data_IF_135898904372
#
_entry.id   IF_135898904372
#
_cell.length_a   1.000
_cell.length_b   1.000
_cell.length_c   1.000
_cell.angle_alpha   90.00
_cell.angle_beta   90.00
_cell.angle_gamma   90.00
#
_symmetry.space_group_name_H-M   'P 1'
#
loop_
_entity.id
_entity.type
_entity.pdbx_description
1 polymer ?
#
# COMPACT_ATOMS: atom_id res chain seq x y z
N UNK A 1 -13.12 -8.34 -11.96
CA UNK A 1 -13.62 -6.79 -11.39
C UNK A 1 -13.28 -6.87 -10.12
N UNK A 2 -12.65 -5.85 -9.54
CA UNK A 2 -12.28 -5.48 -7.67
C UNK A 2 -13.74 -5.23 -7.77
N UNK A 3 -14.18 -5.96 -6.13
CA UNK A 3 -15.01 -5.66 -5.39
C UNK A 3 -15.43 -4.10 -5.32
N UNK A 4 -14.65 -3.11 -5.23
CA UNK A 4 -14.47 -1.34 -4.55
C UNK A 4 -15.30 -1.00 -6.24
N UNK A 5 -14.82 -1.60 -7.61
CA UNK A 5 -15.21 -1.08 -8.55
C UNK A 5 -14.57 0.01 -9.15
N UNK A 6 -13.38 0.31 -8.29
CA UNK A 6 -12.12 1.07 -8.59
C UNK A 6 -11.02 0.52 -9.25
N UNK A 7 -9.92 1.29 -10.35
CA UNK A 7 -9.23 1.12 -10.70
C UNK A 7 -7.85 1.86 -9.89
N UNK A 8 -6.89 0.84 -9.15
CA UNK A 8 -6.00 1.39 -8.42
C UNK A 8 -5.09 2.06 -9.30
N UNK A 9 -5.09 1.86 -10.58
CA UNK A 9 -3.78 2.19 -11.38
C UNK A 9 -2.97 1.24 -11.46
N UNK A 10 -1.86 1.78 -11.88
CA UNK A 10 -0.52 1.08 -12.11
C UNK A 10 0.76 2.09 -11.91
N UNK A 11 1.36 2.00 -10.79
CA UNK A 11 2.46 2.88 -10.49
C UNK A 11 2.69 2.64 -8.84
N UNK A 12 3.37 4.09 -8.06
CA UNK A 12 3.97 3.86 -7.02
C UNK A 12 2.68 3.96 -5.75
N UNK A 13 2.85 3.05 -5.04
CA UNK A 13 2.20 2.88 -3.77
C UNK A 13 3.22 3.54 -2.57
N UNK A 14 2.96 4.41 -2.49
CA UNK A 14 3.47 5.25 -0.86
C UNK A 14 3.13 4.78 0.46
N UNK A 15 4.01 4.32 1.11
CA UNK A 15 3.78 3.74 2.10
C UNK A 15 4.93 4.47 3.54
N UNK A 16 3.89 4.84 4.44
CA UNK A 16 4.71 6.07 5.72
C UNK A 16 5.43 5.81 6.07
N UNK A 17 7.13 6.12 6.54
CA UNK A 17 7.80 5.18 7.11
C UNK A 17 7.15 5.26 9.07
N UNK A 18 7.64 4.59 9.70
CA UNK A 18 7.18 5.06 11.47
C UNK A 18 8.28 6.40 11.78
N UNK A 19 7.53 6.85 11.86
CA UNK A 19 7.82 8.88 12.21
C UNK A 19 6.99 9.32 13.41
N UNK A 20 7.92 9.75 14.66
CA UNK A 20 6.46 9.84 15.79
C UNK A 20 6.69 11.59 15.61
N UNK A 21 7.16 12.15 15.05
CA UNK A 21 6.92 13.53 14.89
C UNK A 21 6.05 13.72 13.59
N UNK A 22 4.08 14.16 13.96
CA UNK A 22 3.51 14.58 13.49
C UNK A 22 3.68 15.36 12.03
N UNK A 23 4.66 16.83 12.61
CA UNK A 23 4.77 17.66 11.72
C UNK A 23 5.52 17.30 10.22
N UNK A 24 6.98 16.69 10.99
CA UNK A 24 7.62 16.11 9.86
C UNK A 24 7.07 15.08 8.86
N UNK A 25 5.93 13.99 9.68
CA UNK A 25 5.67 13.24 8.63
C UNK A 25 4.28 13.97 7.35
N UNK A 26 3.94 14.96 7.67
CA UNK A 26 3.10 15.98 7.23
C UNK A 26 4.21 16.19 5.44
N UNK A 27 4.72 16.82 6.32
CA UNK A 27 5.46 17.43 5.75
C UNK A 27 6.14 16.97 4.46
N UNK A 28 6.44 15.95 4.71
CA UNK A 28 7.25 14.77 3.67
C UNK A 28 6.16 14.12 2.63
N UNK A 29 4.73 13.82 3.43
CA UNK A 29 4.30 13.43 3.00
C UNK A 29 3.21 14.48 1.75
N UNK A 30 3.29 14.98 2.18
CA UNK A 30 2.78 16.39 1.31
C UNK A 30 3.57 16.47 -0.19
N UNK A 31 4.80 16.24 -0.07
CA UNK A 31 5.42 16.29 -1.22
C UNK A 31 5.85 15.19 -1.67
N UNK A 32 5.63 13.69 -1.38
CA UNK A 32 5.19 12.34 -1.95
C UNK A 32 3.71 13.11 -3.18
N UNK A 33 2.81 13.41 -1.79
CA UNK A 33 0.99 13.38 -3.08
C UNK A 33 1.93 14.28 -3.98
N UNK A 34 2.42 15.23 -4.02
CA UNK A 34 2.57 16.18 -5.35
C UNK A 34 2.18 15.43 -6.70
N UNK A 35 3.30 14.36 -6.32
CA UNK A 35 3.65 13.49 -8.04
C UNK A 35 1.94 12.56 -7.85
N UNK A 36 1.01 12.48 -7.03
CA UNK A 36 -0.14 11.83 -7.26
C UNK A 36 0.29 10.42 -7.12
N UNK A 37 0.82 9.71 -6.50
CA UNK A 37 1.03 8.41 -6.58
C UNK A 37 -0.60 7.63 -6.42
N UNK A 38 -0.20 6.16 -6.72
CA UNK A 38 -1.74 5.26 -7.21
C UNK A 38 -2.31 5.41 -5.48
N UNK A 39 -1.60 5.07 -4.41
CA UNK A 39 -2.20 4.78 -2.86
C UNK A 39 -1.05 5.27 -1.87
N UNK A 40 -1.80 6.06 -1.22
CA UNK A 40 -0.89 6.37 0.11
C UNK A 40 -1.26 5.65 1.04
N UNK A 41 -0.24 4.65 1.88
CA UNK A 41 -0.44 3.71 3.24
C UNK A 41 0.07 4.57 4.16
N UNK A 42 -0.86 4.96 5.42
CA UNK A 42 -0.48 4.99 7.03
C UNK A 42 -0.34 4.27 7.41
N UNK A 43 0.91 3.66 7.84
CA UNK A 43 1.54 2.76 9.12
C UNK A 43 2.57 3.42 9.91
N UNK A 44 2.65 3.75 11.16
CA UNK A 44 3.34 3.81 11.97
C UNK A 44 3.08 2.04 13.22
N UNK A 45 4.08 1.47 13.34
CA UNK A 45 3.74 0.54 14.06
C UNK A 45 4.28 1.24 15.80
N UNK A 46 4.92 1.81 15.98
CA UNK A 46 5.63 2.31 17.30
C UNK A 46 5.16 3.34 17.89
N UNK A 47 3.81 3.97 17.13
CA UNK A 47 3.02 4.72 17.53
C UNK A 47 1.87 4.65 18.59
N UNK A 48 1.27 5.26 19.77
CA UNK A 48 0.47 5.01 20.17
C UNK A 48 -0.98 5.11 19.77
N UNK A 49 -2.11 4.68 20.29
CA UNK A 49 -3.38 4.78 19.52
C UNK A 49 -3.75 6.36 18.87
N UNK A 50 -3.41 7.19 19.88
CA UNK A 50 -3.73 8.45 19.88
C UNK A 50 -2.84 9.14 19.15
N UNK A 51 -1.66 8.65 18.69
CA UNK A 51 -0.78 9.13 17.90
C UNK A 51 -0.96 8.84 16.31
N UNK A 52 -1.53 8.09 16.36
CA UNK A 52 -1.80 7.18 15.07
C UNK A 52 -3.19 7.35 14.81
N UNK A 53 -4.17 7.53 15.15
CA UNK A 53 -5.30 8.78 15.28
C UNK A 53 -5.13 10.26 14.62
N UNK A 54 -4.51 10.77 15.67
CA UNK A 54 -4.22 11.97 15.10
C UNK A 54 -3.25 12.19 13.93
N UNK A 55 -2.11 11.60 13.38
CA UNK A 55 -1.48 11.21 12.15
C UNK A 55 -2.39 10.86 11.04
N UNK A 56 -3.51 9.54 11.14
CA UNK A 56 -4.02 9.48 10.11
C UNK A 56 -4.94 10.27 9.73
N UNK A 57 -5.93 10.85 10.91
CA UNK A 57 -6.71 11.94 10.46
C UNK A 57 -6.18 13.24 9.59
N UNK A 58 -4.90 13.79 10.01
CA UNK A 58 -4.16 14.82 9.14
C UNK A 58 -3.79 14.37 7.88
N UNK A 59 -3.41 12.89 7.57
CA UNK A 59 -2.89 12.71 6.72
C UNK A 59 -4.12 12.33 5.78
N UNK A 60 -5.05 11.60 6.18
CA UNK A 60 -6.41 11.84 5.62
C UNK A 60 -7.05 12.96 5.13
N UNK A 61 -6.95 14.25 5.69
CA UNK A 61 -7.35 15.71 5.11
C UNK A 61 -6.00 15.53 3.82
N UNK A 62 -5.21 15.97 3.76
CA UNK A 62 -4.52 15.76 2.57
C UNK A 62 -4.23 14.89 1.50
N UNK A 63 -4.22 13.77 1.52
CA UNK A 63 -4.58 12.85 0.36
C UNK A 63 -6.08 13.01 -0.03
N UNK A 64 -6.90 13.34 0.38
CA UNK A 64 -8.62 14.29 0.49
C UNK A 64 -8.17 15.38 -0.92
N UNK A 65 -7.22 16.17 -0.13
CA UNK A 65 -6.95 17.49 -1.24
C UNK A 65 -5.88 17.13 -2.29
N UNK A 66 -5.64 16.18 -2.03
CA UNK A 66 -4.34 15.59 -3.30
C UNK A 66 -5.21 14.93 -4.66
N UNK A 67 -6.43 14.36 -4.06
CA UNK A 67 -7.55 13.13 -4.77
C UNK A 67 -6.21 11.58 -4.83
N UNK A 68 -5.35 11.12 -3.88
CA UNK A 68 -5.06 9.98 -3.44
C UNK A 68 -5.65 9.50 -2.59
N UNK A 69 -6.04 8.24 -2.52
CA UNK A 69 -6.90 6.89 -1.36
C UNK A 69 -6.09 7.20 -0.52
N UNK A 70 -6.28 7.25 0.74
CA UNK A 70 -5.51 7.18 2.25
C UNK A 70 -6.46 5.55 2.86
N UNK A 71 -5.05 4.27 2.74
CA UNK A 71 -5.15 2.80 3.22
C UNK A 71 -4.36 3.64 4.77
N UNK A 72 -5.29 2.64 5.67
CA UNK A 72 -4.61 2.17 7.22
C UNK A 72 -3.75 1.23 7.03
N UNK A 73 -2.67 0.86 7.84
CA UNK A 73 -2.35 -0.23 8.07
C UNK A 73 -3.19 -0.89 9.41
N UNK A 74 -3.54 -2.36 8.96
CA UNK A 74 -3.80 -3.36 10.36
C UNK A 74 -4.98 -3.00 10.63
N UNK A 75 -5.25 -1.74 11.06
CA UNK A 75 -6.46 -1.03 11.85
C UNK A 75 -7.71 -0.75 10.56
N UNK A 76 -8.61 -1.50 10.91
CA UNK A 76 -9.94 -1.41 10.36
C UNK A 76 -10.98 -0.63 11.21
N UNK A 77 -11.01 -0.52 12.61
CA UNK A 77 -11.77 0.50 13.31
C UNK A 77 -11.14 1.97 13.04
N UNK A 78 -10.08 2.24 13.02
CA UNK A 78 -9.32 3.51 12.93
C UNK A 78 -9.74 3.82 11.38
N UNK A 79 -9.78 2.84 10.39
CA UNK A 79 -9.85 3.17 9.11
C UNK A 79 -11.87 3.65 8.32
N UNK A 80 -12.15 2.82 9.46
CA UNK A 80 -13.62 2.91 9.44
C UNK A 80 -14.28 4.30 9.91
N UNK A 81 -13.79 4.38 11.31
CA UNK A 81 -13.87 5.80 12.09
C UNK A 81 -13.69 6.73 11.59
N UNK A 82 -12.60 7.01 11.01
CA UNK A 82 -12.14 8.30 10.24
C UNK A 82 -12.82 8.29 9.01
N UNK A 83 -13.38 7.71 8.05
CA UNK A 83 -13.84 6.98 6.82
C UNK A 83 -12.47 7.04 5.70
N UNK A 84 -11.50 6.44 6.00
CA UNK A 84 -10.35 6.26 5.26
C UNK A 84 -11.08 5.55 3.91
N UNK A 85 -10.14 5.60 2.94
CA UNK A 85 -10.25 5.00 1.67
C UNK A 85 -10.46 3.43 2.00
N UNK A 86 -9.43 2.72 2.32
CA UNK A 86 -9.56 1.82 3.02
C UNK A 86 -8.53 0.87 4.13
N UNK A 87 -8.43 -0.36 3.86
CA UNK A 87 -7.44 -0.99 4.91
C UNK A 87 -6.42 -1.75 4.33
N UNK A 88 -5.26 -2.05 5.05
CA UNK A 88 -4.38 -2.93 4.13
C UNK A 88 -3.80 -4.12 5.75
N UNK A 89 -4.32 -5.45 5.67
CA UNK A 89 -4.10 -6.23 6.18
C UNK A 89 -2.81 -7.15 5.78
N UNK A 90 -2.43 -8.00 7.21
CA UNK A 90 -1.35 -8.94 7.45
C UNK A 90 -1.74 -10.07 7.80
N UNK A 91 -0.75 -10.46 8.35
CA UNK A 91 -0.79 -11.88 8.79
C UNK A 91 -2.46 -12.18 10.13
N UNK A 92 -1.89 -11.04 10.98
CA UNK A 92 -2.26 -11.53 12.57
C UNK A 92 -3.33 -10.45 12.58
N UNK A 93 -3.44 -9.57 11.26
CA UNK A 93 -4.64 -8.25 11.70
C UNK A 93 -6.36 -8.31 11.54
N UNK A 94 -6.75 -9.93 10.91
CA UNK A 94 -8.17 -10.79 11.16
C UNK A 94 -7.93 -11.54 10.27
N UNK A 95 -9.70 -11.19 10.17
CA UNK A 95 -10.57 -12.01 8.83
C UNK A 95 -10.66 -11.04 7.71
N UNK A 96 -9.88 -11.29 6.71
CA UNK A 96 -9.97 -10.31 5.00
C UNK A 96 -11.63 -10.91 4.33
N UNK A 97 -12.08 -11.52 4.61
CA UNK A 97 -13.90 -11.71 4.74
C UNK A 97 -14.58 -10.47 5.40
N UNK A 98 -14.22 -10.99 7.20
CA UNK A 98 -14.86 -10.02 7.69
C UNK A 98 -14.65 -8.44 7.54
N UNK A 99 -13.22 -7.81 7.24
CA UNK A 99 -13.03 -6.91 6.89
C UNK A 99 -13.82 -6.75 5.56
N UNK A 100 -13.98 -7.34 4.60
CA UNK A 100 -14.66 -6.90 3.32
C UNK A 100 -15.80 -6.46 3.83
N UNK A 101 -16.61 -7.42 4.71
CA UNK A 101 -17.80 -7.27 5.12
C UNK A 101 -18.07 -5.79 5.80
N UNK A 102 -17.27 -5.78 6.74
CA UNK A 102 -17.52 -3.93 7.57
C UNK A 102 -16.78 -3.07 6.66
N UNK A 103 -16.39 -2.93 5.21
CA UNK A 103 -15.95 -1.86 4.31
C UNK A 103 -17.05 -1.76 3.43
N UNK A 104 -18.03 -2.95 3.12
CA UNK A 104 -19.50 -2.70 2.12
C UNK A 104 -20.01 -1.98 3.21
N UNK A 105 -20.15 -2.76 4.25
CA UNK A 105 -21.15 -2.56 5.15
C UNK A 105 -20.93 -0.42 5.37
N UNK A 106 -19.99 0.18 5.51
CA UNK A 106 -19.44 1.12 5.79
C UNK A 106 -20.08 2.54 4.46
N UNK A 107 -19.87 1.51 2.81
CA UNK A 107 -20.07 2.44 1.95
C UNK A 107 -19.44 1.72 0.33
N UNK A 108 -19.45 2.13 -0.76
CA UNK A 108 -19.07 1.84 -2.05
C UNK A 108 -17.67 2.46 -1.77
N UNK A 109 -16.99 1.56 -2.53
CA UNK A 109 -15.63 2.36 -3.25
C UNK A 109 -14.42 2.06 -2.08
N UNK A 110 -14.78 1.28 -0.80
CA UNK A 110 -13.91 1.09 -0.09
C UNK A 110 -12.89 -0.07 -0.67
N UNK A 111 -11.43 0.23 -0.28
CA UNK A 111 -10.29 -0.88 -0.81
C UNK A 111 -9.95 -1.45 0.41
N UNK A 112 -9.68 -2.91 0.26
CA UNK A 112 -9.15 -3.80 0.66
C UNK A 112 -8.10 -4.39 0.59
N UNK A 113 -6.83 -4.08 0.92
CA UNK A 113 -5.33 -5.11 1.09
C UNK A 113 -5.14 -6.23 1.63
N UNK A 114 -4.52 -7.45 0.76
CA UNK A 114 -3.80 -8.46 1.86
C UNK A 114 -2.37 -8.48 1.74
N UNK A 115 -1.71 -8.63 2.35
CA UNK A 115 -0.32 -8.90 2.60
C UNK A 115 -0.37 -10.71 2.27
N UNK A 116 0.54 -10.87 1.08
CA UNK A 116 0.50 -12.55 0.73
C UNK A 116 2.07 -12.79 1.67
N UNK A 117 3.27 -11.73 1.80
CA UNK A 117 4.22 -12.36 1.87
C UNK A 117 4.84 -13.11 0.49
N UNK A 118 5.23 -14.57 0.46
CA UNK A 118 5.82 -15.43 -0.77
C UNK A 118 4.64 -16.44 -0.92
N UNK A 119 3.46 -16.41 -0.12
CA UNK A 119 2.36 -17.65 -0.09
C UNK A 119 1.75 -17.64 -0.97
N UNK A 120 1.54 -18.68 -2.11
CA UNK A 120 0.71 -18.64 -2.92
C UNK A 120 -1.18 -18.10 -2.17
N UNK A 121 -1.68 -19.76 -1.56
CA UNK A 121 -1.98 -19.82 -0.69
C UNK A 121 -2.92 -18.64 -0.06
N UNK A 122 -2.21 -17.62 0.56
CA UNK A 122 -2.77 -16.61 0.66
C UNK A 122 -3.30 -15.62 -0.01
N UNK A 123 -2.33 -15.52 -1.06
CA UNK A 123 -2.95 -14.41 -2.30
C UNK A 123 -4.47 -14.85 -2.43
N UNK A 124 -4.38 -16.59 -3.08
CA UNK A 124 -5.61 -17.07 -3.93
C UNK A 124 -6.99 -16.37 -2.61
N UNK A 125 -6.89 -16.81 -1.21
CA UNK A 125 -7.57 -16.75 -0.25
C UNK A 125 -8.32 -15.11 -0.08
N UNK A 126 -7.19 -14.37 -0.53
CA UNK A 126 -7.23 -12.47 -0.14
C UNK A 126 -8.44 -12.51 -1.35
N UNK A 127 -7.95 -12.57 -2.63
CA UNK A 127 -8.58 -12.27 -3.60
C UNK A 127 -10.37 -13.50 -3.38
N UNK A 128 -10.09 -14.50 -3.20
CA UNK A 128 -11.61 -14.93 -2.84
C UNK A 128 -12.53 -14.09 -1.69
N UNK A 129 -11.82 -13.66 -0.84
CA UNK A 129 -12.04 -12.68 0.20
C UNK A 129 -12.54 -11.55 -0.25
N UNK A 130 -12.46 -10.98 -1.62
CA UNK A 130 -12.88 -9.81 -2.19
C UNK A 130 -11.48 -8.80 -1.81
N UNK A 131 -10.79 -8.86 -1.48
CA UNK A 131 -9.04 -8.09 -1.65
C UNK A 131 -9.60 -7.43 -3.23
N UNK A 132 -9.52 -6.16 -3.35
CA UNK A 132 -9.14 -5.38 -4.17
C UNK A 132 -7.83 -5.22 -4.71
N UNK A 133 -6.57 -5.84 -3.44
CA UNK A 133 -5.23 -5.65 -4.11
C UNK A 133 -4.99 -6.71 -3.27
N UNK A 134 -3.65 -7.73 -4.07
CA UNK A 134 -2.31 -8.52 -3.31
C UNK A 134 -1.43 -8.14 -3.48
N UNK A 135 -0.57 -8.24 -1.88
CA UNK A 135 1.01 -8.13 -2.20
C UNK A 135 1.71 -8.90 -1.54
N UNK A 136 2.56 -8.88 -2.95
CA UNK A 136 3.80 -9.85 -2.16
C UNK A 136 5.37 -9.21 -2.04
N UNK A 137 5.79 -10.06 -1.24
CA UNK A 137 6.95 -9.45 -0.60
C UNK A 137 7.45 -10.46 0.76
N UNK A 138 9.07 -9.92 0.93
CA UNK A 138 9.82 -8.72 0.39
C UNK A 138 10.22 -9.42 -0.76
N UNK A 139 10.33 -8.49 -2.22
CA UNK A 139 10.81 -8.78 -3.05
C UNK A 139 12.52 -8.63 -3.33
N UNK A 140 13.10 -8.01 -2.64
CA UNK A 140 14.42 -7.52 -2.44
C UNK A 140 14.64 -7.25 -1.35
N UNK A 141 15.86 -7.19 -0.88
CA UNK A 141 16.73 -7.28 0.60
C UNK A 141 16.35 -5.89 0.67
N UNK A 142 16.01 -5.95 2.22
CA UNK A 142 15.48 -4.50 2.56
C UNK A 142 16.22 -4.25 4.08
N UNK A 143 17.36 -2.66 4.09
CA UNK A 143 17.36 -3.15 5.26
C UNK A 143 16.42 -2.70 6.60
N UNK A 144 14.99 -2.13 6.39
CA UNK A 144 13.95 -2.02 7.23
C UNK A 144 13.49 -3.66 8.24
N UNK A 145 14.12 -4.83 7.15
CA UNK A 145 13.43 -6.02 7.28
C UNK A 145 14.28 -6.84 6.71
N UNK A 146 15.43 -7.25 7.47
CA UNK A 146 16.80 -8.24 6.73
C UNK A 146 16.20 -9.55 6.99
N UNK A 147 15.62 -9.92 7.56
CA UNK A 147 15.58 -11.88 7.96
C UNK A 147 14.17 -11.59 7.01
N UNK A 148 13.63 -10.91 6.58
CA UNK A 148 12.42 -11.37 5.62
C UNK A 148 12.39 -12.19 4.61
N UNK A 149 11.84 -13.38 4.66
CA UNK A 149 11.46 -13.94 3.51
C UNK A 149 11.51 -13.81 2.03
N UNK A 150 12.17 -14.04 1.18
CA UNK A 150 12.04 -13.68 0.05
C UNK A 150 10.89 -13.91 -1.11
N UNK A 151 10.16 -12.98 -1.05
CA UNK A 151 8.76 -13.59 -2.42
C UNK A 151 9.66 -14.05 -3.55
N UNK A 152 9.56 -14.71 -4.57
CA UNK A 152 9.58 -15.18 -5.89
C UNK A 152 9.09 -13.79 -6.75
N UNK A 153 10.00 -13.26 -7.71
CA UNK A 153 9.19 -12.16 -8.73
C UNK A 153 8.61 -12.77 -9.43
N UNK A 154 8.31 -14.06 -10.07
CA UNK A 154 7.69 -15.40 -10.70
C UNK A 154 5.85 -15.08 -10.18
N UNK A 155 6.04 -15.07 -8.95
CA UNK A 155 4.42 -14.81 -8.25
C UNK A 155 3.38 -13.70 -8.61
N UNK A 156 4.41 -12.55 -8.81
CA UNK A 156 3.87 -11.26 -9.40
C UNK A 156 2.59 -11.34 -10.92
N UNK A 157 3.57 -11.72 -11.84
CA UNK A 157 2.80 -12.22 -13.01
C UNK A 157 2.23 -13.64 -12.56
N UNK A 158 2.47 -14.42 -12.16
CA UNK A 158 1.28 -16.07 -11.63
C UNK A 158 -0.11 -14.96 -11.05
N UNK A 159 -0.14 -14.36 -10.62
CA UNK A 159 -1.48 -13.06 -9.74
C UNK A 159 -1.85 -12.76 -10.41
N UNK A 160 -1.36 -11.54 -11.59
CA UNK A 160 -1.43 -11.00 -12.83
C UNK A 160 -2.74 -12.01 -13.68
N UNK A 161 -2.18 -13.23 -13.85
CA UNK A 161 -2.78 -14.05 -14.75
C UNK A 161 -4.00 -14.44 -14.05
N UNK A 162 -3.99 -15.01 -12.56
CA UNK A 162 -4.99 -15.85 -12.35
C UNK A 162 -5.90 -15.43 -11.37
N UNK A 163 -5.07 -14.36 -10.98
CA UNK A 163 -6.44 -13.90 -9.49
C UNK A 163 -7.27 -12.59 -9.66
N UNK A 164 -6.93 -11.94 -11.17
CA UNK A 164 -7.79 -10.75 -11.56
C UNK A 164 -8.28 -10.10 -10.52
N UNK A 165 -7.37 -9.45 -9.53
CA UNK A 165 -6.69 -8.34 -8.56
C UNK A 165 -5.47 -7.99 -8.92
N UNK A 166 -5.67 -6.19 -8.32
CA UNK A 166 -4.37 -5.56 -8.38
C UNK A 166 -2.95 -6.54 -7.95
N UNK A 167 -1.86 -6.10 -8.34
CA UNK A 167 -0.72 -7.36 -7.62
C UNK A 167 -0.02 -5.97 -7.10
N UNK A 168 0.43 -5.74 -5.78
CA UNK A 168 1.42 -4.86 -5.23
C UNK A 168 2.38 -5.73 -5.11
N UNK A 169 3.75 -5.45 -5.19
CA UNK A 169 5.47 -5.65 -4.29
C UNK A 169 5.69 -4.50 -3.88
N UNK A 170 6.42 -5.20 -2.41
CA UNK A 170 7.11 -4.32 -1.31
C UNK A 170 8.18 -5.24 -1.15
N UNK A 171 9.43 -4.46 -0.13
CA UNK A 171 10.28 -4.43 0.43
C UNK A 171 11.93 -4.68 -0.71
N UNK A 172 12.28 -3.83 -0.24
CA UNK A 172 13.65 -3.23 -0.79
C UNK A 172 13.46 -2.98 -2.44
N UNK A 173 12.21 -2.05 -2.78
CA UNK A 173 12.25 -1.43 -3.83
C UNK A 173 12.75 0.12 -3.86
N UNK A 174 13.85 -0.04 -5.17
CA UNK A 174 14.17 1.31 -5.10
C UNK A 174 13.35 1.65 -7.14
N UNK A 175 14.34 2.95 -7.00
CA UNK A 175 13.98 3.51 -8.52
C UNK A 175 15.27 2.64 -9.37
N UNK A 176 15.98 2.01 -9.01
CA UNK A 176 17.08 1.66 -10.01
C UNK A 176 16.48 -0.08 -10.16
N UNK A 177 15.38 -0.76 -9.41
CA UNK A 177 14.78 -1.91 -9.57
C UNK A 177 13.22 -2.27 -9.92
N UNK A 178 12.82 -1.05 -9.48
CA UNK A 178 11.13 -1.17 -9.62
C UNK A 178 10.78 -1.32 -11.49
N UNK A 179 11.78 -1.05 -12.41
CA UNK A 179 11.24 -1.53 -13.88
C UNK A 179 11.41 -3.08 -13.96
N UNK A 180 12.28 -3.68 -12.56
CA UNK A 180 12.14 -5.24 -12.98
C UNK A 180 10.54 -5.77 -12.28
N UNK A 181 10.15 -4.93 -11.17
CA UNK A 181 9.07 -5.65 -10.59
C UNK A 181 7.47 -5.05 -11.11
N UNK A 182 7.96 -4.09 -12.34
CA UNK A 182 6.52 -3.67 -12.93
C UNK A 182 6.63 -4.84 -14.66
N UNK A 183 7.73 -5.17 -14.86
CA UNK A 183 8.04 -5.94 -16.02
C UNK A 183 7.37 -7.40 -15.26
N UNK A 184 8.09 -7.89 -14.36
CA UNK A 184 7.19 -9.19 -13.83
C UNK A 184 5.97 -9.60 -13.52
N UNK A 185 5.21 -8.06 -13.92
CA UNK A 185 3.46 -7.86 -13.11
C UNK A 185 2.94 -7.42 -12.69
N UNK A 186 3.71 -6.74 -11.61
CA UNK A 186 3.22 -5.99 -10.26
C UNK A 186 2.43 -4.79 -10.92
N UNK A 187 1.17 -4.10 -10.35
CA UNK A 187 0.73 -3.17 -11.01
C UNK A 187 1.19 -2.06 -9.94
N UNK A 188 1.36 -2.14 -8.51
CA UNK A 188 1.89 -1.42 -7.72
C UNK A 188 3.09 -1.72 -6.74
N UNK A 189 3.84 -0.65 -7.17
CA UNK A 189 5.19 -0.76 -6.04
C UNK A 189 4.85 -0.17 -4.63
N UNK A 190 4.87 -0.84 -3.78
CA UNK A 190 4.65 -0.31 -2.37
C UNK A 190 6.46 -0.15 -1.74
N UNK A 191 6.81 1.11 -1.34
CA UNK A 191 8.03 1.36 -1.11
C UNK A 191 7.56 3.13 -0.47
N UNK A 192 8.53 2.75 0.74
CA UNK A 192 9.06 3.37 2.07
C UNK A 192 10.10 4.20 2.14
N UNK A 193 11.29 4.02 2.32
CA UNK A 193 12.74 4.48 1.96
C UNK A 193 13.33 5.10 1.23
N UNK A 194 13.00 4.68 0.21
CA UNK A 194 13.62 5.09 -1.57
C UNK A 194 12.69 6.52 -1.30
N UNK A 195 11.88 6.75 -1.32
CA UNK A 195 10.93 7.89 -1.75
C UNK A 195 10.86 8.64 -0.18
N UNK A 196 10.66 8.39 1.16
CA UNK A 196 10.36 9.33 2.19
C UNK A 196 11.63 9.87 2.57
N UNK A 197 12.84 8.77 2.38
CA UNK A 197 14.32 9.69 2.68
C UNK A 197 15.23 10.01 1.31
N UNK A 198 14.40 10.27 0.49
CA UNK A 198 15.03 11.35 -1.01
C UNK A 198 15.75 12.26 -0.33
N UNK A 199 16.44 13.39 -1.21
CA UNK A 199 16.72 14.59 -1.00
C UNK A 199 15.78 14.83 -1.55
N UNK A 200 14.53 14.76 -2.30
CA UNK A 200 13.11 15.23 -2.95
C UNK A 200 12.35 14.14 -3.05
N UNK A 201 11.44 14.19 -2.12
CA UNK A 201 10.51 13.34 -2.35
C UNK A 201 9.46 13.43 -3.53
N UNK A 202 9.37 15.07 -3.74
CA UNK A 202 7.99 15.30 -5.26
C UNK A 202 9.20 14.55 -6.20
N UNK A 203 10.34 14.80 -6.34
CA UNK A 203 10.85 14.17 -7.66
C UNK A 203 11.16 12.52 -7.92
N UNK A 204 11.39 12.08 -6.62
CA UNK A 204 11.56 10.61 -6.40
C UNK A 204 10.23 9.90 -6.90
N UNK A 205 9.10 10.53 -6.06
CA UNK A 205 7.68 9.75 -6.19
C UNK A 205 6.88 9.78 -8.13
N UNK A 206 7.65 11.46 -8.41
CA UNK A 206 7.45 11.69 -9.96
C UNK A 206 8.15 10.74 -10.70
N UNK A 207 9.73 10.25 -10.54
CA UNK A 207 10.00 9.12 -11.64
C UNK A 207 9.17 7.85 -11.19
N UNK A 208 9.27 7.38 -10.43
CA UNK A 208 7.97 5.84 -10.21
C UNK A 208 7.00 5.91 -10.78
N UNK A 209 6.28 7.22 -10.84
CA UNK A 209 5.31 7.42 -11.75
C UNK A 209 5.49 7.20 -13.67
N UNK A 210 6.82 7.79 -13.62
CA UNK A 210 6.77 7.60 -15.17
C UNK A 210 7.46 6.00 -15.66
N UNK A 211 8.54 5.96 -15.19
CA UNK A 211 8.64 4.04 -14.66
C UNK A 211 7.63 3.24 -15.29
N UNK A 212 6.13 3.46 -14.39
CA UNK A 212 5.08 2.45 -14.38
C UNK A 212 4.60 2.79 -15.73
N UNK A 213 4.93 3.77 -16.44
CA UNK A 213 4.27 3.72 -17.90
C UNK A 213 4.91 3.27 -19.22
N UNK A 214 5.97 2.60 -18.91
CA UNK A 214 7.07 2.14 -19.88
C UNK A 214 6.35 0.70 -19.88
#
# INVERSE_FOLDING_TARGET
MNKSGLSLGRGLYAVTPDEPDTARLLAKTSRVLAARPCLLQYRNKFASAALRREQAERLLALCRAAGVPLIVNDDLALALDLGADGVHFGRDDGSAAAARYALDASGPGRILGVSCYGEWPRAVAGAAAGADYVAFGAIFASPTKPSAARAPLGLLGRARRELKVTVAAIGGITLANAGDVFAAGADLAAVISDVFDAVDPCARAEAYRMLSRE
#
